data_IF_030404409758
#
_entry.id   IF_030404409758
#
_cell.length_a   1.000
_cell.length_b   1.000
_cell.length_c   1.000
_cell.angle_alpha   90.00
_cell.angle_beta   90.00
_cell.angle_gamma   90.00
#
_symmetry.space_group_name_H-M   'P 1'
#
loop_
_entity.id
_entity.type
_entity.pdbx_description
1 polymer ?
#
# COMPACT_ATOMS: atom_id res chain seq x y z
N UNK A 1 -31.72 21.12 58.13
CA UNK A 1 -33.30 20.22 58.79
C UNK A 1 -33.51 19.52 57.20
N UNK A 2 -33.68 18.27 57.41
CA UNK A 2 -34.29 17.07 56.29
C UNK A 2 -34.50 17.57 55.03
N UNK A 3 -33.42 16.14 54.10
CA UNK A 3 -33.98 15.04 53.58
C UNK A 3 -35.33 15.10 52.63
N UNK A 4 -35.45 14.86 51.10
CA UNK A 4 -35.67 13.92 50.29
C UNK A 4 -35.37 14.25 49.05
N UNK A 5 -34.16 13.43 48.51
CA UNK A 5 -34.58 11.92 47.84
C UNK A 5 -35.03 12.62 46.08
N UNK A 6 -35.05 12.12 45.03
CA UNK A 6 -34.21 11.21 44.33
C UNK A 6 -34.89 11.57 42.42
N UNK A 7 -34.09 11.50 41.65
CA UNK A 7 -34.15 10.96 39.94
C UNK A 7 -34.81 11.41 39.62
N UNK A 8 -35.02 11.84 38.11
CA UNK A 8 -35.39 11.92 36.50
C UNK A 8 -36.16 10.28 36.55
N UNK A 9 -37.09 10.76 35.58
CA UNK A 9 -37.59 9.82 34.63
C UNK A 9 -38.63 10.39 33.83
N UNK A 10 -38.25 9.78 32.47
CA UNK A 10 -39.09 9.59 31.37
C UNK A 10 -39.84 8.38 31.52
N UNK A 11 -41.23 9.07 30.79
CA UNK A 11 -41.58 6.81 29.74
C UNK A 11 -42.12 7.25 29.11
N UNK A 12 -41.70 6.72 27.98
CA UNK A 12 -41.92 5.78 26.56
C UNK A 12 -42.90 4.93 26.79
N UNK A 13 -44.15 4.86 26.48
CA UNK A 13 -45.01 3.85 26.85
C UNK A 13 -45.39 3.29 25.49
N UNK A 14 -45.64 1.83 25.41
CA UNK A 14 -45.67 0.56 24.98
C UNK A 14 -46.69 -0.29 24.93
N UNK A 15 -47.28 -0.73 23.61
CA UNK A 15 -48.25 -2.05 23.62
C UNK A 15 -49.80 -1.77 24.02
N UNK A 16 -50.29 -2.34 22.92
CA UNK A 16 -51.38 -3.23 23.33
C UNK A 16 -51.66 -4.44 22.39
N UNK A 17 -51.72 -5.14 23.05
CA UNK A 17 -51.50 -6.93 21.83
C UNK A 17 -53.13 -7.34 22.21
N UNK A 18 -53.66 -7.66 20.73
CA UNK A 18 -54.83 -8.67 20.58
C UNK A 18 -54.67 -9.52 19.75
N UNK A 19 -54.89 -11.08 20.58
CA UNK A 19 -54.78 -12.40 19.78
C UNK A 19 -55.96 -12.81 19.22
N UNK A 20 -55.90 -12.95 18.04
CA UNK A 20 -56.72 -14.48 17.84
C UNK A 20 -57.16 -14.75 16.36
N UNK A 21 -56.79 -16.21 16.68
CA UNK A 21 -57.28 -17.45 15.07
C UNK A 21 -56.83 -17.50 14.42
N UNK A 22 -56.29 -18.46 13.67
CA UNK A 22 -56.18 -19.76 12.72
C UNK A 22 -56.82 -19.13 11.06
N UNK A 23 -56.74 -19.68 10.28
CA UNK A 23 -56.87 -20.21 8.84
C UNK A 23 -55.79 -20.79 7.98
N UNK A 24 -56.41 -21.93 7.65
CA UNK A 24 -55.10 -22.71 6.83
C UNK A 24 -55.51 -22.52 5.32
N UNK A 25 -54.77 -22.35 4.49
CA UNK A 25 -55.03 -22.61 2.92
C UNK A 25 -54.03 -23.11 2.02
N UNK A 26 -53.92 -23.40 0.96
CA UNK A 26 -53.11 -24.85 1.02
C UNK A 26 -51.52 -24.49 0.08
N UNK A 27 -50.93 -25.11 -0.13
CA UNK A 27 -49.86 -24.94 -1.10
C UNK A 27 -49.75 -25.59 -2.37
N UNK A 28 -50.03 -24.52 -3.36
CA UNK A 28 -49.87 -24.69 -4.88
C UNK A 28 -49.21 -25.30 -5.15
N UNK A 29 -48.62 -26.55 -5.72
CA UNK A 29 -47.32 -26.71 -6.41
C UNK A 29 -47.41 -26.20 -8.15
N UNK A 30 -46.97 -25.43 -8.47
CA UNK A 30 -46.74 -25.08 -9.34
C UNK A 30 -45.01 -25.87 -10.60
N UNK A 31 -45.32 -27.03 -10.69
CA UNK A 31 -44.48 -27.38 -11.52
C UNK A 31 -44.50 -26.49 -12.95
N UNK A 32 -43.23 -25.81 -13.54
CA UNK A 32 -42.79 -25.35 -14.53
C UNK A 32 -41.58 -25.61 -15.09
N UNK A 33 -41.41 -26.50 -16.27
CA UNK A 33 -40.60 -27.36 -17.17
C UNK A 33 -39.35 -26.50 -17.40
N UNK A 34 -38.07 -27.00 -17.02
CA UNK A 34 -37.33 -26.88 -17.83
C UNK A 34 -36.99 -27.39 -19.63
N UNK A 35 -37.63 -25.90 -19.96
CA UNK A 35 -37.14 -26.11 -21.56
C UNK A 35 -35.33 -26.22 -21.41
N UNK A 36 -34.69 -26.83 -22.06
CA UNK A 36 -32.99 -26.83 -22.61
C UNK A 36 -33.72 -26.64 -24.07
N UNK A 37 -33.54 -25.07 -24.32
CA UNK A 37 -33.07 -24.60 -25.76
C UNK A 37 -31.69 -24.28 -25.27
N UNK A 38 -30.41 -24.71 -25.54
CA UNK A 38 -29.42 -23.73 -25.65
C UNK A 38 -29.64 -22.81 -26.95
N UNK A 39 -29.85 -21.57 -26.68
CA UNK A 39 -29.21 -21.01 -27.99
C UNK A 39 -27.55 -21.34 -28.20
N UNK A 40 -27.13 -22.21 -29.17
CA UNK A 40 -26.31 -22.50 -29.88
C UNK A 40 -25.50 -21.25 -30.07
N UNK A 41 -24.61 -20.73 -29.77
CA UNK A 41 -23.53 -19.58 -29.76
C UNK A 41 -23.22 -20.56 -30.90
N UNK A 42 -23.47 -20.05 -32.17
CA UNK A 42 -22.61 -20.49 -33.29
C UNK A 42 -21.48 -20.79 -32.92
N UNK A 43 -20.94 -22.07 -33.19
CA UNK A 43 -19.70 -22.67 -32.76
C UNK A 43 -18.92 -22.31 -34.39
N UNK A 44 -18.48 -20.97 -34.66
CA UNK A 44 -17.58 -20.69 -36.01
C UNK A 44 -16.40 -21.67 -35.96
N UNK A 45 -16.35 -22.50 -36.96
CA UNK A 45 -15.21 -23.29 -37.10
C UNK A 45 -13.52 -22.06 -37.70
N UNK A 46 -12.69 -22.27 -36.41
CA UNK A 46 -11.45 -21.11 -36.44
C UNK A 46 -11.24 -21.18 -37.93
N UNK A 47 -10.95 -22.45 -39.12
CA UNK A 47 -10.60 -22.26 -40.45
C UNK A 47 -11.45 -21.04 -41.30
N UNK A 48 -12.85 -21.44 -40.88
CA UNK A 48 -13.95 -20.29 -41.45
C UNK A 48 -13.57 -18.73 -41.47
N UNK A 49 -13.04 -19.21 -39.82
CA UNK A 49 -12.93 -17.17 -39.22
C UNK A 49 -11.70 -17.16 -39.91
N UNK A 50 -11.13 -17.68 -39.92
CA UNK A 50 -9.29 -17.33 -41.10
C UNK A 50 -9.48 -16.99 -42.22
N UNK A 51 -10.46 -18.07 -43.13
CA UNK A 51 -10.65 -17.75 -44.45
C UNK A 51 -10.09 -19.25 -45.02
N UNK A 52 -9.10 -20.05 -44.42
CA UNK A 52 -8.44 -20.89 -44.69
C UNK A 52 -9.11 -22.46 -44.93
N UNK A 53 -8.14 -22.85 -45.53
CA UNK A 53 -8.90 -24.73 -45.75
C UNK A 53 -7.99 -25.37 -44.57
N UNK A 54 -8.61 -26.54 -44.42
CA UNK A 54 -7.83 -27.46 -43.22
C UNK A 54 -6.89 -27.64 -43.43
N UNK A 55 -6.12 -28.14 -44.93
CA UNK A 55 -5.34 -28.81 -45.35
C UNK A 55 -3.97 -27.24 -45.24
N UNK A 56 -4.54 -26.29 -45.19
CA UNK A 56 -3.28 -24.77 -44.97
C UNK A 56 -2.46 -25.02 -43.75
N UNK A 57 -1.14 -24.83 -44.67
CA UNK A 57 0.19 -25.03 -43.56
C UNK A 57 0.25 -23.36 -42.61
N UNK A 58 1.10 -23.79 -41.66
CA UNK A 58 1.42 -23.02 -40.78
C UNK A 58 1.74 -21.33 -41.27
N UNK A 59 2.59 -21.35 -42.31
CA UNK A 59 2.78 -20.07 -42.55
C UNK A 59 1.42 -19.91 -43.38
N UNK A 60 0.93 -20.54 -44.13
CA UNK A 60 -0.30 -19.70 -44.69
C UNK A 60 -1.74 -19.11 -43.59
N UNK A 61 -1.68 -20.28 -42.06
CA UNK A 61 -2.47 -19.81 -41.05
C UNK A 61 -1.76 -17.86 -40.37
N UNK A 62 -0.49 -18.12 -40.29
CA UNK A 62 0.09 -16.88 -39.94
C UNK A 62 -0.28 -15.40 -41.07
N UNK A 63 0.02 -16.06 -42.26
CA UNK A 63 -0.45 -14.98 -43.41
C UNK A 63 -1.60 -14.54 -43.28
N UNK A 64 -2.30 -15.43 -43.18
CA UNK A 64 -4.35 -14.99 -43.19
C UNK A 64 -4.05 -14.10 -41.83
N UNK A 65 -3.78 -14.41 -40.64
CA UNK A 65 -4.04 -13.93 -39.33
C UNK A 65 -3.47 -12.23 -39.31
N UNK A 66 -2.21 -12.18 -39.90
CA UNK A 66 -1.97 -10.55 -40.65
C UNK A 66 -2.94 -9.83 -41.14
N UNK A 67 -2.77 -10.63 -41.78
CA UNK A 67 -3.78 -10.05 -43.30
C UNK A 67 -5.13 -9.28 -42.32
N UNK A 68 -5.98 -10.01 -41.70
CA UNK A 68 -6.92 -9.94 -40.95
C UNK A 68 -6.96 -8.83 -39.88
N UNK A 69 -5.94 -9.17 -39.05
CA UNK A 69 -5.67 -8.47 -37.85
C UNK A 69 -5.35 -6.72 -38.59
N UNK A 70 -4.59 -6.84 -39.55
CA UNK A 70 -4.55 -5.57 -40.06
C UNK A 70 -6.11 -4.67 -40.58
N UNK A 71 -6.64 -5.52 -40.72
CA UNK A 71 -8.13 -5.25 -41.28
C UNK A 71 -9.20 -4.50 -40.36
N UNK A 72 -9.00 -5.39 -38.99
CA UNK A 72 -10.03 -5.03 -38.10
C UNK A 72 -9.08 -4.96 -36.88
N UNK A 73 -8.02 -3.92 -36.91
CA UNK A 73 -7.24 -3.40 -36.01
C UNK A 73 -8.55 -2.26 -35.11
N UNK A 74 -8.44 -2.08 -33.81
CA UNK A 74 -9.08 -1.16 -33.00
C UNK A 74 -9.28 0.23 -33.89
N UNK A 75 -7.46 0.74 -33.94
CA UNK A 75 -7.25 1.96 -34.36
C UNK A 75 -7.37 2.06 -35.70
N UNK A 76 -7.49 1.20 -36.71
CA UNK A 76 -8.15 1.44 -38.05
C UNK A 76 -9.22 1.21 -38.21
N UNK A 77 -10.13 0.43 -37.52
CA UNK A 77 -11.82 0.62 -37.98
C UNK A 77 -12.30 1.05 -36.64
N UNK A 78 -13.23 1.85 -36.52
CA UNK A 78 -13.72 1.95 -34.94
C UNK A 78 -15.11 1.74 -34.95
N UNK A 79 -15.50 0.17 -35.78
CA UNK A 79 -16.80 -0.03 -36.05
C UNK A 79 -16.92 -1.06 -34.66
N UNK A 80 -18.19 -1.16 -33.99
CA UNK A 80 -18.26 -2.20 -32.67
C UNK A 80 -17.99 -3.70 -32.88
N UNK A 81 -18.79 -3.67 -34.75
CA UNK A 81 -18.33 -4.96 -35.40
C UNK A 81 -17.24 -5.11 -35.62
N UNK A 82 -15.98 -4.77 -35.90
CA UNK A 82 -14.68 -4.84 -36.02
C UNK A 82 -14.10 -5.52 -35.06
N UNK A 83 -14.74 -4.69 -33.55
CA UNK A 83 -13.60 -5.65 -32.63
C UNK A 83 -13.90 -7.03 -32.06
N UNK A 84 -15.73 -7.47 -31.81
CA UNK A 84 -16.30 -8.69 -31.99
C UNK A 84 -15.10 -9.69 -33.06
N UNK A 85 -14.98 -9.31 -34.45
CA UNK A 85 -14.07 -10.04 -35.60
C UNK A 85 -12.59 -10.60 -34.69
N UNK A 86 -12.41 -9.20 -34.26
CA UNK A 86 -10.88 -9.51 -34.25
C UNK A 86 -10.60 -10.29 -32.57
N UNK A 87 -11.80 -10.07 -31.96
CA UNK A 87 -11.36 -11.54 -31.21
C UNK A 87 -12.01 -12.59 -31.08
N UNK A 88 -13.22 -12.98 -32.23
CA UNK A 88 -12.87 -14.10 -33.08
C UNK A 88 -11.32 -14.89 -34.09
N UNK A 89 -10.95 -13.87 -34.87
CA UNK A 89 -9.53 -14.07 -35.16
C UNK A 89 -8.65 -14.20 -34.51
N UNK A 90 -8.31 -13.64 -33.23
CA UNK A 90 -7.30 -13.81 -32.25
C UNK A 90 -7.72 -15.80 -31.59
N UNK A 91 -8.77 -15.57 -31.23
CA UNK A 91 -9.12 -17.31 -30.47
C UNK A 91 -8.92 -17.97 -31.51
N UNK A 92 -9.34 -17.89 -33.01
CA UNK A 92 -9.11 -18.80 -34.19
C UNK A 92 -7.25 -19.21 -34.27
N UNK A 93 -6.59 -17.96 -34.55
CA UNK A 93 -5.01 -18.01 -34.19
C UNK A 93 -4.61 -18.56 -33.07
N UNK A 94 -5.21 -18.64 -31.60
CA UNK A 94 -4.50 -19.06 -30.66
C UNK A 94 -4.74 -20.53 -31.15
N UNK A 95 -5.97 -21.36 -31.34
CA UNK A 95 -6.01 -22.85 -31.39
C UNK A 95 -5.10 -23.69 -32.76
N UNK A 96 -4.97 -22.51 -33.41
CA UNK A 96 -4.15 -22.97 -35.07
C UNK A 96 -3.03 -22.94 -34.99
N UNK A 97 -2.40 -21.96 -34.76
CA UNK A 97 -0.78 -21.57 -34.27
C UNK A 97 -0.13 -22.47 -33.47
N UNK A 98 -0.47 -23.07 -32.91
CA UNK A 98 0.16 -24.85 -32.28
C UNK A 98 -0.37 -25.86 -32.82
N UNK A 99 0.86 -26.75 -33.27
CA UNK A 99 0.64 -28.06 -34.11
C UNK A 99 0.27 -29.08 -33.10
N UNK A 100 0.30 -28.69 -31.73
CA UNK A 100 0.01 -29.64 -31.17
C UNK A 100 -1.65 -29.18 -30.93
N UNK A 101 -1.92 -28.09 -30.62
CA UNK A 101 -3.28 -27.78 -30.43
C UNK A 101 -4.50 -27.72 -31.33
N UNK A 102 -3.62 -27.47 -32.82
CA UNK A 102 -4.19 -27.88 -33.98
C UNK A 102 -4.62 -29.61 -34.07
N UNK A 103 -3.63 -30.03 -33.89
CA UNK A 103 -4.33 -32.09 -33.94
C UNK A 103 -4.98 -32.00 -32.48
N UNK A 104 -4.88 -31.70 -31.48
CA UNK A 104 -6.23 -31.87 -30.32
C UNK A 104 -7.20 -31.00 -31.02
N UNK A 105 -7.87 -30.28 -31.91
CA UNK A 105 -9.43 -29.60 -32.46
C UNK A 105 -8.99 -30.49 -33.61
N UNK A 106 -8.49 -30.64 -34.45
CA UNK A 106 -8.61 -31.32 -35.71
C UNK A 106 -9.05 -33.36 -35.20
N UNK A 107 -8.40 -33.66 -33.82
CA UNK A 107 -8.90 -34.96 -33.61
C UNK A 107 -10.29 -34.89 -32.89
N UNK A 108 -10.36 -34.13 -32.26
CA UNK A 108 -11.63 -34.12 -31.50
C UNK A 108 -12.60 -33.23 -31.04
N UNK A 109 -12.67 -32.47 -32.61
CA UNK A 109 -13.51 -31.23 -32.69
C UNK A 109 -13.46 -30.20 -31.67
N UNK A 110 -14.10 -29.48 -31.63
CA UNK A 110 -14.77 -28.49 -30.32
C UNK A 110 -15.70 -29.24 -29.41
N UNK A 111 -15.25 -30.41 -28.84
CA UNK A 111 -15.56 -30.56 -27.94
C UNK A 111 -15.14 -30.06 -26.25
N UNK A 112 -16.20 -28.90 -25.18
CA UNK A 112 -16.49 -28.85 -24.04
C UNK A 112 -15.49 -29.44 -23.35
N UNK A 113 -14.49 -29.12 -22.84
CA UNK A 113 -13.93 -29.87 -21.50
C UNK A 113 -14.35 -29.16 -20.58
N UNK A 114 -15.81 -28.73 -20.11
CA UNK A 114 -16.79 -28.44 -18.85
C UNK A 114 -16.61 -29.68 -18.46
N UNK A 115 -16.08 -29.90 -17.90
CA UNK A 115 -15.51 -31.37 -16.54
C UNK A 115 -14.33 -30.74 -15.28
N UNK A 116 -14.55 -29.95 -14.60
CA UNK A 116 -14.41 -29.48 -13.47
C UNK A 116 -13.47 -28.07 -13.20
N UNK A 117 -14.78 -26.99 -13.25
CA UNK A 117 -14.33 -25.48 -12.82
C UNK A 117 -15.45 -25.16 -12.38
N UNK A 118 -16.76 -25.64 -11.72
CA UNK A 118 -17.63 -25.18 -11.32
C UNK A 118 -17.56 -23.72 -10.13
N UNK A 119 -17.09 -22.57 -10.16
CA UNK A 119 -17.10 -21.41 -9.42
C UNK A 119 -16.32 -20.58 -9.75
N UNK A 120 -17.46 -19.57 -10.45
CA UNK A 120 -16.54 -17.80 -9.88
C UNK A 120 -17.10 -16.93 -10.98
N UNK A 121 -18.15 -16.42 -11.46
CA UNK A 121 -18.46 -15.54 -12.36
C UNK A 121 -20.26 -15.24 -12.41
N UNK A 122 -20.44 -14.22 -11.03
CA UNK A 122 -21.36 -13.66 -11.06
C UNK A 122 -20.95 -12.47 -10.51
N UNK A 123 -21.49 -11.17 -11.30
CA UNK A 123 -21.64 -9.66 -11.22
C UNK A 123 -20.85 -8.77 -10.63
N UNK A 124 -19.80 -8.54 -11.82
CA UNK A 124 -19.86 -6.61 -12.14
C UNK A 124 -18.91 -6.30 -12.43
N UNK A 125 -18.81 -5.70 -13.30
CA UNK A 125 -17.60 -4.99 -14.17
C UNK A 125 -16.21 -4.96 -13.70
N UNK A 126 -15.86 -5.84 -14.57
CA UNK A 126 -13.97 -5.92 -14.60
C UNK A 126 -13.96 -5.90 -15.97
N UNK A 127 -12.60 -4.60 -16.63
CA UNK A 127 -12.08 -4.11 -17.50
C UNK A 127 -10.87 -5.15 -18.03
N UNK A 128 -11.30 -5.19 -19.17
CA UNK A 128 -10.61 -7.21 -19.85
C UNK A 128 -8.84 -6.75 -20.31
N UNK A 129 -8.32 -5.41 -19.89
CA UNK A 129 -7.22 -5.31 -20.21
C UNK A 129 -6.70 -5.48 -18.51
N UNK A 130 -7.38 -5.56 -17.39
CA UNK A 130 -6.66 -6.17 -16.11
C UNK A 130 -6.94 -7.51 -15.74
N UNK A 131 -7.40 -8.66 -16.48
CA UNK A 131 -7.73 -10.14 -16.71
C UNK A 131 -6.14 -10.08 -17.32
N UNK A 132 -5.62 -9.32 -18.62
CA UNK A 132 -4.66 -9.73 -19.36
C UNK A 132 -3.31 -9.45 -18.62
N UNK A 133 -3.27 -8.31 -17.96
CA UNK A 133 -2.21 -8.14 -16.97
C UNK A 133 -1.75 -9.04 -16.01
N UNK A 134 -3.24 -9.57 -15.76
CA UNK A 134 -2.42 -10.39 -14.43
C UNK A 134 -2.61 -12.23 -14.88
N UNK A 135 -3.35 -12.21 -15.97
CA UNK A 135 -2.79 -13.73 -16.74
C UNK A 135 -1.64 -13.27 -17.56
N UNK A 136 -0.95 -12.68 -18.32
CA UNK A 136 -0.17 -12.18 -19.35
C UNK A 136 0.99 -11.51 -18.78
N UNK A 137 1.05 -10.52 -17.68
CA UNK A 137 1.69 -9.60 -17.39
C UNK A 137 2.71 -9.89 -16.71
N UNK A 138 2.76 -11.28 -16.01
CA UNK A 138 3.90 -12.05 -15.07
C UNK A 138 4.18 -13.33 -15.17
N UNK A 139 4.93 -13.83 -15.75
CA UNK A 139 5.31 -15.44 -15.51
C UNK A 139 5.01 -16.24 -16.66
N UNK A 140 5.94 -16.25 -18.08
CA UNK A 140 5.56 -17.58 -18.69
C UNK A 140 7.07 -17.40 -19.96
N UNK A 141 8.13 -17.33 -18.98
CA UNK A 141 9.43 -17.32 -18.79
C UNK A 141 10.23 -18.01 -18.46
N UNK A 142 9.72 -18.58 -16.74
CA UNK A 142 10.72 -19.62 -16.40
C UNK A 142 9.50 -20.28 -15.09
N UNK A 143 8.62 -20.82 -15.47
CA UNK A 143 7.92 -21.58 -15.38
C UNK A 143 7.75 -23.13 -16.03
N UNK A 144 8.81 -24.22 -16.16
CA UNK A 144 8.73 -25.16 -17.21
C UNK A 144 7.80 -26.73 -15.85
N UNK A 145 6.80 -26.87 -16.85
CA UNK A 145 5.98 -28.22 -16.09
C UNK A 145 6.76 -29.28 -15.55
N UNK A 146 6.18 -29.17 -14.73
CA UNK A 146 7.56 -29.86 -13.95
C UNK A 146 7.48 -29.62 -12.51
N UNK A 147 6.92 -28.96 -11.63
CA UNK A 147 6.62 -28.94 -10.50
C UNK A 147 5.82 -28.51 -9.27
N UNK A 148 5.10 -29.32 -9.48
CA UNK A 148 3.72 -29.77 -8.48
C UNK A 148 3.93 -30.73 -7.38
N UNK A 149 5.36 -31.23 -7.48
CA UNK A 149 5.26 -32.17 -6.22
C UNK A 149 7.11 -32.16 -6.17
N UNK A 150 7.39 -31.28 -4.92
CA UNK A 150 9.02 -31.05 -4.78
C UNK A 150 9.35 -29.59 -4.72
N UNK A 151 8.32 -28.25 -3.81
CA UNK A 151 9.10 -27.06 -3.61
C UNK A 151 10.40 -27.78 -2.78
N UNK A 152 11.46 -27.47 -2.88
CA UNK A 152 12.78 -27.18 -2.52
C UNK A 152 12.61 -26.64 -1.37
N UNK A 153 13.15 -27.46 -0.03
CA UNK A 153 12.98 -26.52 0.76
C UNK A 153 13.62 -25.70 1.57
N UNK A 154 14.84 -25.55 0.41
CA UNK A 154 15.85 -24.18 0.59
C UNK A 154 15.50 -22.93 0.19
N UNK A 155 14.12 -22.29 -0.36
CA UNK A 155 14.09 -21.49 -0.52
C UNK A 155 14.24 -20.54 0.47
N UNK A 156 15.63 -19.12 0.41
CA UNK A 156 15.84 -18.55 0.89
C UNK A 156 14.62 -17.54 1.33
N UNK A 157 13.65 -17.79 2.20
CA UNK A 157 13.05 -16.85 2.71
C UNK A 157 13.73 -16.02 3.42
N UNK A 158 13.08 -14.46 3.27
CA UNK A 158 14.18 -13.45 3.42
C UNK A 158 13.26 -12.75 4.72
N UNK A 159 13.55 -12.55 5.92
CA UNK A 159 13.31 -11.67 7.09
C UNK A 159 12.11 -10.71 6.39
N UNK A 160 10.96 -10.63 7.30
CA UNK A 160 9.84 -9.31 7.16
C UNK A 160 10.47 -8.31 7.53
N UNK A 161 9.99 -7.09 6.54
CA UNK A 161 10.41 -5.69 6.86
C UNK A 161 9.55 -5.08 8.34
N UNK A 162 10.15 -4.42 8.67
CA UNK A 162 9.83 -3.13 10.22
C UNK A 162 9.20 -1.93 9.63
N UNK A 163 8.24 -1.88 10.23
CA UNK A 163 7.82 -0.14 9.97
C UNK A 163 7.65 0.01 11.13
N UNK A 164 8.28 1.27 11.63
CA UNK A 164 8.11 2.47 12.77
C UNK A 164 8.15 4.05 12.38
N UNK A 165 7.18 4.23 12.93
CA UNK A 165 6.37 5.76 13.39
C UNK A 165 7.62 6.24 13.68
N UNK A 166 8.67 7.56 13.29
CA UNK A 166 9.41 8.16 14.48
C UNK A 166 9.18 9.91 14.07
N UNK A 167 7.97 10.31 15.05
CA UNK A 167 7.94 11.38 15.25
C UNK A 167 9.13 12.56 15.28
N UNK A 168 9.21 13.59 14.85
CA UNK A 168 10.31 14.19 15.29
C UNK A 168 9.80 16.19 15.03
N UNK A 169 10.31 17.02 15.70
CA UNK A 169 10.05 18.35 15.36
C UNK A 169 10.27 18.69 14.02
N UNK A 170 9.67 20.09 13.65
CA UNK A 170 9.94 20.76 11.68
C UNK A 170 11.08 20.82 12.15
N UNK A 171 12.17 21.88 13.01
CA UNK A 171 13.26 22.60 13.07
C UNK A 171 14.25 21.12 12.95
N UNK A 172 14.16 19.76 13.50
CA UNK A 172 15.11 18.50 13.27
C UNK A 172 14.46 17.95 12.29
N UNK A 173 13.37 17.89 11.22
CA UNK A 173 13.17 18.03 9.78
C UNK A 173 13.87 18.67 9.10
N UNK A 174 14.30 20.24 9.07
CA UNK A 174 14.58 21.12 8.55
C UNK A 174 16.55 20.88 8.56
N UNK A 175 17.11 20.98 9.83
CA UNK A 175 18.46 20.75 9.45
C UNK A 175 19.12 19.44 9.40
N UNK A 176 17.84 18.78 9.79
CA UNK A 176 18.87 17.15 9.99
C UNK A 176 19.32 16.18 11.40
N UNK A 177 18.96 15.34 11.30
CA UNK A 177 19.47 14.81 12.86
C UNK A 177 19.77 13.53 13.23
N UNK A 178 20.52 13.07 13.74
CA UNK A 178 20.49 11.41 13.76
C UNK A 178 19.91 11.54 15.34
N UNK A 179 19.02 10.24 15.32
CA UNK A 179 18.57 9.56 16.15
C UNK A 179 18.32 8.59 16.38
N UNK A 180 18.69 7.97 17.77
CA UNK A 180 18.31 6.47 18.18
C UNK A 180 16.78 5.94 17.88
N UNK A 181 16.34 4.69 17.94
CA UNK A 181 15.42 4.09 18.07
C UNK A 181 15.57 2.88 18.42
N UNK A 182 14.47 2.98 19.64
CA UNK A 182 14.98 1.16 19.66
C UNK A 182 13.98 0.49 19.07
N UNK A 183 13.66 -0.48 18.54
CA UNK A 183 13.23 -1.21 17.67
C UNK A 183 13.06 -3.15 18.09
N UNK A 184 11.95 -3.61 18.76
CA UNK A 184 11.41 -5.10 18.27
C UNK A 184 12.05 -5.98 17.31
N UNK A 185 13.19 -6.14 16.89
CA UNK A 185 13.16 -7.62 15.96
C UNK A 185 13.27 -8.61 16.26
N UNK A 186 13.20 -9.49 15.85
CA UNK A 186 13.07 -11.13 15.61
C UNK A 186 14.76 -11.59 15.34
N UNK A 187 15.60 -12.43 16.26
CA UNK A 187 16.77 -12.47 15.62
C UNK A 187 17.24 -13.77 16.30
N UNK A 188 18.53 -14.29 15.37
CA UNK A 188 18.70 -15.44 16.24
C UNK A 188 19.13 -15.34 17.37
N UNK A 189 18.84 -16.51 18.67
CA UNK A 189 19.06 -16.94 19.33
C UNK A 189 20.89 -16.63 19.85
N UNK A 190 21.36 -15.58 20.60
CA UNK A 190 22.31 -15.30 20.74
C UNK A 190 23.28 -16.68 21.50
N UNK A 191 22.34 -17.26 22.28
CA UNK A 191 22.81 -19.02 22.86
C UNK A 191 23.19 -19.83 21.63
N UNK A 192 22.31 -20.12 20.86
CA UNK A 192 22.13 -21.35 19.95
C UNK A 192 22.55 -21.24 18.49
N UNK A 193 22.52 -19.60 17.98
CA UNK A 193 22.68 -18.58 16.76
C UNK A 193 21.59 -19.75 15.74
N UNK A 194 20.47 -19.55 16.16
CA UNK A 194 19.50 -20.22 15.54
C UNK A 194 19.63 -21.93 15.07
N UNK A 195 19.80 -22.66 15.77
CA UNK A 195 20.10 -24.01 15.99
C UNK A 195 19.00 -24.65 17.13
N UNK A 196 18.52 -23.96 17.62
CA UNK A 196 17.51 -24.67 18.64
C UNK A 196 18.09 -25.76 19.81
N UNK A 197 19.50 -25.97 19.77
CA UNK A 197 19.98 -26.39 20.42
C UNK A 197 20.60 -26.15 21.83
N UNK A 198 21.06 -26.79 22.53
CA UNK A 198 21.79 -26.39 23.55
C UNK A 198 23.19 -26.67 23.06
N UNK A 199 24.05 -25.89 23.50
CA UNK A 199 25.29 -26.10 23.17
C UNK A 199 25.82 -27.51 23.37
N UNK A 200 26.50 -28.07 22.51
CA UNK A 200 27.37 -30.08 22.56
C UNK A 200 26.21 -30.82 22.37
N UNK A 201 25.31 -30.41 21.77
CA UNK A 201 23.74 -31.35 21.65
C UNK A 201 23.64 -31.99 20.18
N UNK A 202 23.17 -32.80 19.86
CA UNK A 202 22.62 -32.57 18.38
C UNK A 202 21.10 -33.08 18.47
N UNK A 203 20.67 -32.94 16.82
CA UNK A 203 19.52 -33.35 16.78
C UNK A 203 19.21 -34.77 16.92
N UNK A 204 18.34 -35.51 17.57
CA UNK A 204 17.41 -36.83 17.46
C UNK A 204 16.90 -37.01 15.81
N UNK A 205 16.80 -38.45 15.58
CA UNK A 205 15.80 -38.83 14.70
C UNK A 205 14.55 -38.92 14.89
N UNK A 206 13.77 -38.56 14.90
CA UNK A 206 12.32 -38.36 15.00
C UNK A 206 11.46 -39.71 15.47
N UNK A 207 11.21 -40.00 16.66
CA UNK A 207 10.64 -41.20 17.10
C UNK A 207 9.27 -41.44 16.25
N UNK A 208 8.48 -40.65 15.63
CA UNK A 208 7.12 -40.77 14.84
C UNK A 208 7.25 -41.11 13.18
N UNK A 209 8.68 -40.77 12.55
CA UNK A 209 8.85 -41.05 11.70
C UNK A 209 10.09 -41.49 11.23
N UNK A 210 11.20 -41.86 11.74
CA UNK A 210 12.48 -42.44 12.14
C UNK A 210 13.42 -41.63 10.83
N UNK A 211 13.11 -40.46 10.64
CA UNK A 211 13.75 -39.56 9.61
C UNK A 211 12.91 -39.50 8.38
N UNK A 212 12.09 -39.82 7.75
CA UNK A 212 11.37 -40.03 6.31
C UNK A 212 10.76 -38.58 6.74
N UNK A 213 10.27 -37.76 7.27
CA UNK A 213 9.36 -36.46 7.70
C UNK A 213 8.17 -36.61 7.28
N UNK A 214 7.48 -37.58 6.98
CA UNK A 214 6.64 -38.13 6.17
C UNK A 214 5.64 -39.53 7.13
N UNK A 215 4.20 -39.35 7.71
CA UNK A 215 3.34 -40.15 8.29
C UNK A 215 2.54 -41.23 6.76
N UNK A 216 2.95 -42.89 6.57
CA UNK A 216 2.13 -42.85 6.13
C UNK A 216 0.25 -43.26 6.76
N UNK A 217 -1.04 -43.12 6.43
CA UNK A 217 -1.69 -43.52 6.65
C UNK A 217 -2.87 -44.33 5.87
N UNK A 218 -2.89 -45.31 5.97
CA UNK A 218 -3.41 -46.11 5.28
C UNK A 218 -5.04 -46.33 6.17
N UNK A 219 -5.89 -45.77 5.20
CA UNK A 219 -7.60 -45.82 5.47
C UNK A 219 -7.66 -46.34 4.24
N UNK A 220 -8.76 -48.02 4.34
CA UNK A 220 -9.44 -48.44 3.61
C UNK A 220 -8.76 -48.38 2.53
N UNK A 221 -7.66 -48.83 2.13
CA UNK A 221 -7.30 -49.44 0.68
C UNK A 221 -6.29 -48.23 0.09
N UNK A 222 -6.82 -46.76 0.69
CA UNK A 222 -5.87 -45.91 0.19
C UNK A 222 -4.68 -45.34 1.15
N UNK A 223 -4.02 -45.44 0.48
CA UNK A 223 -2.09 -44.71 1.48
C UNK A 223 -2.46 -43.37 0.69
N UNK A 224 -2.55 -42.73 1.72
CA UNK A 224 -1.79 -41.14 1.61
C UNK A 224 -1.03 -40.76 3.00
N UNK A 225 0.49 -40.29 2.57
CA UNK A 225 0.99 -39.62 2.94
C UNK A 225 0.72 -38.13 3.56
N UNK A 226 0.97 -37.77 5.04
CA UNK A 226 0.71 -36.56 5.27
C UNK A 226 2.16 -36.44 6.29
N UNK A 227 2.46 -34.90 5.93
CA UNK A 227 3.49 -34.54 7.54
C UNK A 227 3.65 -34.88 8.38
N UNK A 228 4.84 -35.00 8.83
CA UNK A 228 4.70 -35.83 10.58
C UNK A 228 4.77 -34.87 11.66
N UNK A 229 3.42 -34.52 12.29
CA UNK A 229 3.43 -33.74 13.27
C UNK A 229 3.72 -33.40 13.74
N UNK A 230 5.08 -34.61 14.73
CA UNK A 230 5.90 -34.16 15.60
C UNK A 230 6.81 -33.44 15.09
N UNK A 231 7.61 -33.43 13.91
CA UNK A 231 8.72 -33.01 13.05
C UNK A 231 8.60 -31.77 12.15
N UNK A 232 7.10 -31.54 12.06
CA UNK A 232 6.66 -31.04 10.91
C UNK A 232 7.33 -30.98 9.23
N UNK A 233 7.36 -32.94 9.05
CA UNK A 233 8.18 -32.13 8.05
C UNK A 233 9.71 -32.82 7.83
N UNK A 234 10.62 -32.58 9.34
CA UNK A 234 11.94 -32.13 9.27
C UNK A 234 12.99 -33.20 9.52
N UNK A 235 12.18 -34.37 9.34
CA UNK A 235 12.49 -35.68 9.57
C UNK A 235 13.30 -36.01 11.52
N UNK A 236 13.72 -35.01 11.88
CA UNK A 236 14.73 -34.68 12.90
C UNK A 236 14.07 -33.92 14.54
N UNK A 237 14.27 -34.14 15.42
CA UNK A 237 13.71 -33.97 16.77
C UNK A 237 14.81 -33.18 17.39
N UNK A 238 14.10 -32.14 18.53
CA UNK A 238 15.08 -31.63 19.17
C UNK A 238 14.27 -32.54 20.78
N UNK A 239 15.47 -33.25 21.39
CA UNK A 239 15.33 -33.95 22.55
C UNK A 239 14.97 -33.05 23.43
N UNK A 240 13.87 -33.30 24.74
CA UNK A 240 13.68 -32.25 25.73
C UNK A 240 14.85 -32.04 26.57
N UNK A 241 15.77 -32.54 26.68
CA UNK A 241 17.15 -32.43 27.56
C UNK A 241 18.04 -31.56 26.56
N UNK A 242 18.34 -31.44 25.46
CA UNK A 242 18.93 -30.46 24.39
C UNK A 242 18.40 -29.20 23.51
N UNK A 243 16.63 -29.37 24.35
CA UNK A 243 16.57 -27.75 24.29
C UNK A 243 17.40 -26.43 24.81
N UNK A 244 17.19 -25.63 23.72
CA UNK A 244 18.34 -24.18 23.94
C UNK A 244 17.30 -23.49 25.11
N UNK A 245 17.57 -23.35 26.26
CA UNK A 245 17.01 -22.34 27.76
C UNK A 245 16.40 -21.27 27.27
N UNK A 246 16.99 -20.17 26.34
CA UNK A 246 16.43 -18.98 25.73
C UNK A 246 15.55 -19.11 24.88
N UNK A 247 15.50 -19.74 24.02
CA UNK A 247 14.78 -19.93 22.59
C UNK A 247 13.67 -21.08 22.54
N UNK A 248 13.99 -21.62 23.68
CA UNK A 248 13.21 -23.06 23.79
C UNK A 248 12.95 -23.88 22.17
N UNK A 249 13.99 -24.15 22.32
CA UNK A 249 14.32 -24.73 20.84
C UNK A 249 13.48 -23.69 19.33
N UNK A 250 13.15 -22.71 19.61
CA UNK A 250 12.39 -21.91 18.03
C UNK A 250 13.88 -21.59 17.45
N UNK A 251 15.18 -21.39 18.24
CA UNK A 251 16.48 -20.86 17.55
C UNK A 251 16.47 -19.19 17.43
N UNK A 252 15.04 -18.81 17.51
CA UNK A 252 14.60 -17.15 17.16
C UNK A 252 14.51 -16.71 18.89
N UNK A 253 14.62 -15.10 18.96
CA UNK A 253 14.15 -14.80 20.00
C UNK A 253 13.66 -12.87 19.87
N UNK A 254 13.11 -12.33 20.41
CA UNK A 254 12.49 -10.83 20.44
C UNK A 254 13.25 -10.30 21.14
N UNK A 255 14.39 -9.64 20.64
CA UNK A 255 15.20 -8.78 21.18
C UNK A 255 15.01 -7.19 21.08
N UNK A 256 15.11 -5.68 21.80
CA UNK A 256 15.58 -4.63 21.65
C UNK A 256 16.61 -4.09 21.07
N UNK A 257 16.62 -3.91 19.57
CA UNK A 257 18.03 -3.18 19.32
C UNK A 257 17.54 -2.10 18.94
N UNK A 258 18.90 -1.46 19.35
CA UNK A 258 19.13 0.52 19.47
C UNK A 258 19.68 0.15 17.64
N UNK A 259 18.83 0.96 16.78
CA UNK A 259 19.19 1.76 15.73
C UNK A 259 19.19 2.99 15.11
N UNK A 260 20.73 3.57 15.21
CA UNK A 260 20.87 4.91 14.66
C UNK A 260 20.11 5.45 13.27
N UNK A 261 19.84 6.12 13.09
CA UNK A 261 19.17 6.43 12.14
C UNK A 261 19.13 7.81 11.73
N UNK A 262 19.65 8.02 10.57
CA UNK A 262 19.99 9.52 10.24
C UNK A 262 19.02 9.96 9.13
N UNK A 263 18.56 11.54 9.41
CA UNK A 263 17.89 12.06 8.85
C UNK A 263 18.08 13.15 8.18
N UNK A 264 17.93 12.96 6.70
CA UNK A 264 18.67 14.03 6.36
C UNK A 264 17.82 15.62 6.14
N UNK A 265 18.69 16.36 5.79
CA UNK A 265 18.33 17.56 6.21
C UNK A 265 16.91 18.17 4.77
N UNK A 266 15.52 18.40 5.28
CA UNK A 266 14.57 19.07 4.07
C UNK A 266 13.99 17.85 4.19
N UNK A 267 13.98 17.02 4.58
CA UNK A 267 12.81 15.93 4.40
C UNK A 267 11.60 16.65 4.94
N UNK A 268 10.57 15.60 3.92
CA UNK A 268 9.12 15.94 3.85
C UNK A 268 8.10 14.93 4.83
N UNK A 269 7.20 15.38 5.32
CA UNK A 269 5.94 14.38 6.40
C UNK A 269 5.77 13.13 5.64
N UNK A 270 5.75 12.45 6.58
CA UNK A 270 5.58 10.72 5.65
C UNK A 270 6.60 10.54 4.88
N UNK A 271 8.00 10.78 4.90
CA UNK A 271 8.65 10.29 4.11
C UNK A 271 9.31 9.59 4.84
N UNK A 272 9.97 7.79 3.63
CA UNK A 272 10.42 7.07 4.51
C UNK A 272 11.81 6.86 4.23
N UNK A 273 12.64 7.15 5.65
CA UNK A 273 14.02 6.55 5.50
C UNK A 273 13.74 4.80 5.43
N UNK A 274 14.55 4.16 4.97
CA UNK A 274 15.18 2.71 4.62
C UNK A 274 16.47 2.50 5.77
N UNK A 275 16.74 1.65 6.41
CA UNK A 275 17.85 1.35 7.46
C UNK A 275 18.18 -0.69 6.58
N UNK A 276 18.92 -0.90 5.74
CA UNK A 276 18.86 -2.10 5.50
C UNK A 276 19.18 -3.43 6.61
N UNK A 277 18.95 -4.18 6.86
CA UNK A 277 18.91 -5.08 7.68
C UNK A 277 18.84 -5.07 8.93
N UNK A 278 17.81 -4.21 9.42
CA UNK A 278 17.64 -3.73 10.74
C UNK A 278 15.99 -4.18 10.85
N UNK A 279 15.71 -5.02 9.78
CA UNK A 279 14.22 -5.66 10.28
C UNK A 279 14.24 -6.97 10.76
N UNK A 280 13.22 -8.14 10.60
CA UNK A 280 13.22 -9.20 11.29
C UNK A 280 14.35 -10.32 10.86
N UNK A 281 14.67 -11.57 11.51
CA UNK A 281 15.28 -12.63 10.70
C UNK A 281 14.15 -13.31 10.27
N UNK A 282 14.36 -14.32 9.15
CA UNK A 282 13.88 -14.82 8.39
C UNK A 282 12.79 -15.99 8.88
N UNK A 283 11.47 -16.20 9.08
CA UNK A 283 11.01 -16.92 9.86
C UNK A 283 11.13 -18.66 9.81
N UNK A 284 11.34 -18.84 8.56
CA UNK A 284 12.41 -20.41 8.07
C UNK A 284 13.76 -20.35 7.65
N UNK A 285 14.34 -21.51 7.28
CA UNK A 285 15.94 -20.44 6.22
C UNK A 285 16.79 -20.23 7.22
N UNK A 286 17.60 -19.72 6.91
CA UNK A 286 18.83 -19.15 6.92
C UNK A 286 19.27 -17.79 5.63
N UNK A 287 17.93 -16.96 5.57
CA UNK A 287 18.11 -15.98 4.40
C UNK A 287 18.38 -14.84 5.17
N UNK A 288 18.62 -13.60 4.25
CA UNK A 288 19.31 -12.52 4.68
C UNK A 288 17.39 -11.70 6.20
N UNK A 289 18.35 -11.14 6.73
CA UNK A 289 17.15 -9.68 7.76
C UNK A 289 16.56 -8.79 6.75
N UNK A 290 15.32 -8.74 6.75
CA UNK A 290 14.30 -7.70 6.35
C UNK A 290 15.16 -6.30 6.95
N UNK A 291 14.30 -5.62 6.04
CA UNK A 291 14.63 -4.04 6.44
C UNK A 291 13.48 -3.18 7.62
N UNK A 292 13.99 -2.60 8.05
CA UNK A 292 13.77 -1.26 8.51
C UNK A 292 13.03 -0.15 8.27
N UNK A 293 12.05 0.02 7.89
CA UNK A 293 11.74 1.41 6.82
C UNK A 293 10.56 2.55 8.68
N UNK A 294 11.47 3.25 8.44
CA UNK A 294 11.51 4.55 9.61
C UNK A 294 10.32 5.55 8.72
N UNK A 295 9.00 5.50 9.26
CA UNK A 295 8.18 6.36 8.50
C UNK A 295 7.80 7.90 9.63
N UNK A 296 8.83 8.99 8.72
CA UNK A 296 8.49 10.20 9.60
C UNK A 296 7.14 10.76 9.77
N UNK A 297 6.90 10.99 11.21
CA UNK A 297 5.95 12.47 10.92
C UNK A 297 6.35 13.52 11.95
N UNK A 298 6.52 14.74 10.84
CA UNK A 298 7.09 15.88 11.09
C UNK A 298 5.59 16.82 12.39
N UNK A 299 6.09 17.02 13.34
CA UNK A 299 4.98 17.77 14.25
C UNK A 299 5.10 19.72 13.58
N UNK A 300 4.05 19.75 13.58
CA UNK A 300 3.73 21.49 12.97
C UNK A 300 4.44 22.35 13.63
N UNK A 301 4.86 23.66 13.44
CA UNK A 301 5.58 24.71 14.34
C UNK A 301 4.92 25.50 14.18
N UNK A 302 4.54 26.15 15.25
CA UNK A 302 4.03 27.76 15.74
C UNK A 302 4.14 28.56 14.72
N UNK A 303 5.67 28.68 14.39
CA UNK A 303 6.30 29.81 14.02
C UNK A 303 6.53 29.97 12.18
N UNK A 304 6.51 28.76 11.99
CA UNK A 304 7.08 28.27 10.57
C UNK A 304 5.79 27.58 9.85
N UNK A 305 5.67 27.64 8.50
CA UNK A 305 4.73 27.16 7.71
C UNK A 305 5.49 26.76 6.46
N UNK A 306 5.63 25.31 6.43
CA UNK A 306 6.36 24.44 4.72
C UNK A 306 5.37 24.55 3.93
N UNK A 307 5.72 25.03 2.82
CA UNK A 307 5.24 24.64 1.25
C UNK A 307 6.55 24.54 0.36
N UNK A 308 6.49 22.93 0.55
CA UNK A 308 7.92 22.76 -0.63
C UNK A 308 9.08 22.79 0.41
N UNK A 309 9.57 23.97 0.01
CA UNK A 309 11.46 23.96 -0.17
C UNK A 309 10.91 25.47 0.28
N UNK A 310 10.26 26.07 0.24
CA UNK A 310 9.75 27.52 0.69
C UNK A 310 9.19 27.48 2.75
N UNK A 311 9.53 28.38 3.04
CA UNK A 311 8.75 28.40 4.46
C UNK A 311 8.35 29.98 4.92
N UNK A 312 7.13 29.56 5.17
CA UNK A 312 5.97 30.94 5.71
C UNK A 312 5.60 31.46 6.89
N UNK A 313 6.59 32.66 7.46
CA UNK A 313 6.61 33.41 8.80
C UNK A 313 5.58 34.61 8.67
N UNK A 314 5.13 34.41 9.83
CA UNK A 314 4.36 35.51 10.07
C UNK A 314 4.67 36.52 11.18
N UNK A 315 5.50 37.91 10.69
CA UNK A 315 5.81 38.96 11.55
C UNK A 315 5.03 39.86 11.75
N UNK A 316 4.98 40.08 12.92
CA UNK A 316 4.22 40.92 13.69
C UNK A 316 4.74 42.09 13.68
N UNK A 317 4.37 43.32 13.55
CA UNK A 317 4.63 44.41 13.18
C UNK A 317 4.40 45.85 13.67
N UNK A 318 4.82 46.33 14.79
CA UNK A 318 3.82 47.89 15.34
C UNK A 318 3.59 48.71 14.08
N UNK A 319 2.12 49.06 13.97
CA UNK A 319 2.05 50.55 13.25
C UNK A 319 2.69 51.22 12.54
N UNK A 320 3.32 51.93 13.76
CA UNK A 320 4.04 53.14 13.25
C UNK A 320 5.76 52.48 12.32
N UNK A 321 5.87 51.46 12.90
CA UNK A 321 7.03 50.84 12.03
C UNK A 321 6.91 50.70 10.90
N UNK A 322 5.55 50.15 10.38
CA UNK A 322 4.51 49.60 8.84
C UNK A 322 4.72 51.64 7.68
N UNK A 323 4.36 52.21 8.55
CA UNK A 323 4.44 53.81 8.04
C UNK A 323 5.51 54.14 7.92
N UNK A 324 6.44 54.40 9.31
CA UNK A 324 7.86 54.97 9.09
C UNK A 324 8.54 54.37 8.28
N UNK A 325 8.66 52.85 8.12
CA UNK A 325 9.92 52.03 7.63
C UNK A 325 10.49 51.71 8.97
N UNK A 326 11.35 50.70 8.86
CA UNK A 326 12.32 50.46 10.04
C UNK A 326 12.79 49.26 10.13
N UNK A 327 13.51 48.55 10.96
CA UNK A 327 14.17 47.44 10.96
C UNK A 327 13.52 46.40 12.12
N UNK A 328 13.57 45.20 11.67
CA UNK A 328 12.65 44.27 12.43
C UNK A 328 13.36 43.06 12.62
N UNK A 329 13.62 42.58 13.89
CA UNK A 329 14.23 41.07 13.82
C UNK A 329 13.44 39.65 13.98
N UNK A 330 13.64 39.13 12.62
CA UNK A 330 12.28 38.20 12.22
C UNK A 330 13.38 36.95 12.76
N UNK A 331 12.68 35.73 12.97
CA UNK A 331 13.12 34.26 13.04
C UNK A 331 13.10 33.88 11.86
N UNK A 332 14.93 33.07 11.23
CA UNK A 332 14.86 32.05 10.83
C UNK A 332 15.26 30.50 10.58
N UNK A 333 15.68 30.32 9.80
CA UNK A 333 16.04 28.71 10.44
C UNK A 333 17.18 28.41 10.81
N UNK A 334 18.19 29.00 10.60
CA UNK A 334 19.77 29.36 10.84
C UNK A 334 20.04 30.60 11.94
N UNK A 335 19.07 31.28 12.65
CA UNK A 335 18.67 32.21 13.63
C UNK A 335 17.93 33.24 13.34
N UNK A 336 18.13 34.89 14.11
CA UNK A 336 17.55 35.74 13.89
C UNK A 336 17.80 36.66 12.84
N UNK A 337 17.59 37.47 12.06
CA UNK A 337 18.09 37.82 10.79
C UNK A 337 17.38 39.62 11.11
N UNK A 338 17.79 40.54 10.80
CA UNK A 338 17.26 42.09 10.70
C UNK A 338 16.47 42.11 9.28
N UNK A 339 15.09 42.32 8.64
CA UNK A 339 14.32 42.67 7.85
C UNK A 339 14.30 44.22 8.06
N UNK A 340 14.68 44.92 6.63
CA UNK A 340 14.33 46.22 6.72
C UNK A 340 12.85 46.29 6.18
N UNK A 341 12.02 47.36 6.65
CA UNK A 341 10.92 47.38 6.38
C UNK A 341 10.61 48.64 5.41
N UNK A 342 9.98 48.45 4.33
CA UNK A 342 9.90 49.69 3.61
C UNK A 342 8.86 51.11 4.49
N UNK A 343 9.01 51.81 4.19
CA UNK A 343 7.33 53.02 4.29
C UNK A 343 6.58 52.15 3.65
N UNK A 344 5.34 52.82 4.45
CA UNK A 344 4.05 52.60 3.73
C UNK A 344 3.75 51.10 3.49
N UNK A 345 4.18 49.85 4.05
CA UNK A 345 4.42 48.52 3.76
C UNK A 345 2.85 48.12 4.84
N UNK A 346 2.01 47.42 3.52
CA UNK A 346 0.54 46.87 4.34
C UNK A 346 0.53 45.98 4.58
N UNK A 347 -0.51 45.67 5.43
CA UNK A 347 -1.04 44.09 5.83
C UNK A 347 -1.06 43.39 4.85
N UNK A 348 -0.27 41.60 5.14
CA UNK A 348 -0.30 40.79 4.22
C UNK A 348 0.60 41.27 3.27
N UNK A 349 1.39 42.04 3.17
CA UNK A 349 2.50 42.21 1.77
C UNK A 349 3.56 40.99 2.98
N UNK A 350 4.37 40.50 1.35
CA UNK A 350 4.96 39.55 1.62
C UNK A 350 6.73 39.92 1.27
N UNK A 351 7.23 39.74 2.54
CA UNK A 351 8.78 39.95 1.66
C UNK A 351 9.61 38.49 1.88
N UNK A 352 10.17 38.49 0.77
CA UNK A 352 11.18 37.04 0.39
C UNK A 352 12.42 37.47 0.82
N UNK A 353 12.85 36.61 1.90
CA UNK A 353 14.12 36.49 2.51
C UNK A 353 14.76 35.31 1.59
N UNK A 354 15.92 35.15 0.28
CA UNK A 354 16.58 34.89 -0.20
C UNK A 354 16.97 33.68 -0.06
N UNK A 355 17.12 32.17 -0.25
CA UNK A 355 17.91 30.90 0.24
C UNK A 355 17.92 31.28 1.61
N UNK A 356 16.82 31.45 2.52
CA UNK A 356 16.23 31.29 3.79
C UNK A 356 15.51 29.93 3.95
N UNK A 357 15.38 29.70 3.05
CA UNK A 357 14.11 28.10 3.08
C UNK A 357 14.99 27.30 3.59
N UNK A 358 13.96 25.72 3.11
CA UNK A 358 14.35 24.68 3.00
C UNK A 358 15.49 24.04 2.70
N UNK A 359 16.37 22.94 2.75
CA UNK A 359 17.38 22.57 1.97
C UNK A 359 16.68 21.48 1.09
N UNK A 360 16.32 21.59 -0.36
CA UNK A 360 16.09 20.27 -1.06
C UNK A 360 17.08 19.29 -1.01
N UNK A 361 16.20 17.77 -0.71
CA UNK A 361 16.75 16.66 -0.72
C UNK A 361 17.87 16.28 -1.99
N UNK A 362 17.50 16.58 -3.26
CA UNK A 362 18.61 16.36 -4.18
C UNK A 362 18.92 17.69 -4.94
N UNK A 363 19.89 18.40 -3.67
CA UNK A 363 21.20 19.52 -4.45
C UNK A 363 21.48 20.01 -2.87
N UNK A 364 22.56 21.30 -3.18
CA UNK A 364 22.69 22.36 -2.17
C UNK A 364 21.80 23.40 -2.16
N UNK A 365 20.60 23.71 -3.09
CA UNK A 365 20.15 24.80 -3.08
C UNK A 365 18.48 24.87 -2.19
N UNK A 366 18.93 25.77 -1.42
CA UNK A 366 17.80 25.96 -0.60
C UNK A 366 16.64 27.39 -1.25
N UNK A 367 15.39 26.87 -0.60
CA UNK A 367 14.14 27.54 -0.97
C UNK A 367 14.39 28.81 -0.45
N UNK A 368 13.05 29.60 0.02
CA UNK A 368 13.15 30.88 -0.40
C UNK A 368 12.23 31.28 1.84
N UNK A 369 12.35 32.28 2.53
CA UNK A 369 11.48 32.62 3.25
C UNK A 369 10.70 33.80 3.23
N UNK A 370 9.61 33.06 3.23
CA UNK A 370 8.51 34.42 2.78
C UNK A 370 8.06 34.73 4.17
N UNK A 371 8.09 36.43 4.61
CA UNK A 371 7.65 37.07 5.53
C UNK A 371 6.50 37.54 5.32
N UNK A 372 5.37 37.26 5.75
CA UNK A 372 4.02 37.98 5.65
C UNK A 372 4.00 38.81 6.98
N UNK A 373 3.58 40.02 6.55
CA UNK A 373 3.55 41.38 7.38
C UNK A 373 2.14 41.17 8.06
N UNK A 374 1.99 40.76 9.43
CA UNK A 374 1.14 41.58 10.28
C UNK A 374 1.27 42.95 10.92
N UNK A 375 0.10 43.78 10.74
CA UNK A 375 1.01 45.04 11.38
C UNK A 375 -0.83 44.75 12.64
N UNK A 376 0.14 45.34 13.82
CA UNK A 376 -0.60 45.22 14.88
C UNK A 376 -0.81 46.57 15.58
N UNK A 377 -2.13 46.93 15.86
CA UNK A 377 -2.93 48.26 16.57
C UNK A 377 -2.56 47.97 17.82
N UNK A 378 -1.68 48.83 18.95
CA UNK A 378 -1.85 49.16 20.00
C UNK A 378 -3.58 49.24 20.76
N UNK A 379 -4.03 47.98 21.80
CA UNK A 379 -4.98 47.96 22.13
C UNK A 379 -5.69 49.03 23.23
N UNK A 380 -4.64 49.80 23.67
CA UNK A 380 -4.53 51.41 24.32
C UNK A 380 -3.22 51.91 23.89
N UNK A 381 -4.05 53.49 23.89
CA UNK A 381 -2.94 54.61 23.93
C UNK A 381 -2.99 55.90 24.88
N UNK A 382 -1.87 56.25 25.50
CA UNK A 382 -1.80 56.86 26.52
C UNK A 382 -2.12 58.14 25.68
N UNK A 383 -2.85 59.15 26.85
CA UNK A 383 -3.48 60.72 26.41
C UNK A 383 -2.38 61.35 25.53
N UNK A 384 -1.13 61.97 25.47
CA UNK A 384 -0.08 62.37 24.44
C UNK A 384 -0.03 61.52 23.27
N UNK A 385 -0.34 59.98 23.00
CA UNK A 385 -0.18 59.34 22.10
C UNK A 385 -1.62 59.93 21.26
N UNK A 386 -2.73 59.55 22.06
CA UNK A 386 -3.66 59.90 21.53
C UNK A 386 -4.15 61.48 21.10
N UNK A 387 -3.53 62.21 21.48
CA UNK A 387 -3.56 63.18 20.74
C UNK A 387 -2.20 63.76 19.59
N UNK A 388 -1.18 63.30 19.49
CA UNK A 388 -0.87 62.66 18.55
C UNK A 388 -1.56 62.35 17.57
N UNK A 389 -2.26 60.94 17.35
CA UNK A 389 -2.58 60.67 16.25
C UNK A 389 -4.40 61.28 16.06
N UNK A 390 -4.37 61.87 16.91
CA UNK A 390 -6.06 62.94 16.46
C UNK A 390 -5.23 64.36 15.60
N UNK A 391 -3.76 64.72 16.27
CA UNK A 391 -3.41 65.87 15.25
C UNK A 391 -3.35 65.15 13.71
N UNK A 392 -2.68 63.97 13.80
CA UNK A 392 -2.54 63.23 12.42
C UNK A 392 -3.73 62.90 11.81
N UNK A 393 -4.81 62.61 12.51
CA UNK A 393 -5.89 62.59 11.77
C UNK A 393 -6.83 63.94 10.83
N UNK A 394 -6.23 64.81 11.98
CA UNK A 394 -6.83 66.54 11.24
C UNK A 394 -6.04 66.67 9.95
N UNK A 395 -4.77 66.26 9.91
CA UNK A 395 -4.24 66.85 8.75
C UNK A 395 -4.38 65.93 7.62
N UNK A 396 -4.84 64.46 7.84
CA UNK A 396 -5.20 63.35 6.59
C UNK A 396 -6.62 63.84 6.26
N UNK A 397 -7.75 64.24 7.01
CA UNK A 397 -8.99 64.28 7.11
C UNK A 397 -9.33 65.56 6.44
N UNK A 398 -8.71 66.80 6.60
CA UNK A 398 -8.73 68.35 5.81
C UNK A 398 -8.17 68.41 4.52
N UNK A 399 -7.75 67.39 3.87
CA UNK A 399 -7.88 66.82 2.44
C UNK A 399 -8.78 66.14 1.69
N UNK A 400 -9.95 66.55 1.63
CA UNK A 400 -10.81 65.82 0.84
C UNK A 400 -10.33 65.80 -0.80
N UNK A 401 -10.31 65.15 -1.39
CA UNK A 401 -10.00 64.56 -2.79
C UNK A 401 -9.68 65.52 -3.48
N UNK A 402 -8.89 66.08 -4.47
CA UNK A 402 -8.72 66.51 -5.46
C UNK A 402 -8.79 65.78 -6.41
#
# INVERSE_FOLDING_TARGET
MLRTLLKTRLPIIHQDIQSSAIGLFPFSCYKKGFHTTHSARHIQDPYKILGISRSSSQNDIKKAYYKLAKQYHPDTNKDKKAREKFVQIQEAYEMLSDEEKRKQYDQFGHHDRSGGAKGFYSSSGFDPNDIFSQFFGGGFGDAGFGSAAGGDPFRTTSGEDIQVPLTIDFMEAVKGVTKTITVQSVTHCPTCQGSGLRAGHAKSSCHLCHGTGFQAIQMGGFHMQSTCQACGGLGQSIPPNAQCPTCQSAGKVRENKQVQVTIPAGVDNHSRIRVPGAGDAPLKGNGPHGDLFVSLNIKPSPVFRRQDADIFCDAKIPFYKAMLGGKVRIPTIDGDVELRIPPGSQPQDSIALRGRGIQRLKGSSRGDQIVQLKIELPRSLQDKQRDIIKKYAALVDEKPSE
#
